data_IF_819392633142
#
_entry.id   IF_819392633142
#
_cell.length_a   1.000
_cell.length_b   1.000
_cell.length_c   1.000
_cell.angle_alpha   90.00
_cell.angle_beta   90.00
_cell.angle_gamma   90.00
#
_symmetry.space_group_name_H-M   'P 1'
#
loop_
_entity.id
_entity.type
_entity.pdbx_description
1 polymer ?
#
# COMPACT_ATOMS: atom_id res chain seq x y z
N UNK A 1 16.23 -0.22 8.30
CA UNK A 1 16.01 0.78 8.25
C UNK A 1 16.31 2.01 9.47
N UNK A 2 15.41 1.61 9.86
CA UNK A 2 14.76 2.75 11.47
C UNK A 2 15.80 2.35 12.89
N UNK A 3 16.37 1.58 12.51
CA UNK A 3 17.11 1.18 13.66
C UNK A 3 18.40 1.83 13.17
N UNK A 4 18.90 1.73 12.04
CA UNK A 4 19.92 2.19 11.86
C UNK A 4 20.34 3.44 11.82
N UNK A 5 19.50 4.23 11.53
CA UNK A 5 18.82 5.75 11.89
C UNK A 5 19.05 6.10 13.28
N UNK A 6 18.49 5.07 14.25
CA UNK A 6 18.76 5.36 15.83
C UNK A 6 20.52 5.14 16.03
N UNK A 7 20.86 4.16 15.96
CA UNK A 7 22.54 3.89 15.97
C UNK A 7 23.27 5.34 15.72
N UNK A 8 22.63 6.14 14.46
CA UNK A 8 23.19 7.39 14.01
C UNK A 8 22.78 8.55 14.51
N UNK A 9 22.10 8.02 15.54
CA UNK A 9 21.64 9.30 16.77
C UNK A 9 20.63 10.31 15.60
N UNK A 10 20.52 9.53 14.56
CA UNK A 10 19.31 10.63 14.13
C UNK A 10 17.51 9.83 14.22
N UNK A 11 16.48 10.67 14.28
CA UNK A 11 15.33 10.00 14.50
C UNK A 11 14.21 11.45 13.61
N UNK A 12 12.74 10.64 13.69
CA UNK A 12 12.01 11.02 12.71
C UNK A 12 11.41 12.30 13.39
N UNK A 13 10.52 13.02 12.96
CA UNK A 13 9.78 14.13 13.16
C UNK A 13 8.43 13.62 13.90
N UNK A 14 8.44 13.51 15.01
CA UNK A 14 7.19 13.38 16.05
C UNK A 14 5.81 14.36 15.08
N UNK A 15 5.01 13.81 14.64
CA UNK A 15 3.84 14.01 14.14
C UNK A 15 2.38 14.24 15.18
N UNK A 16 2.03 15.37 15.78
CA UNK A 16 0.46 14.99 16.40
C UNK A 16 -0.41 13.81 15.60
N UNK A 17 -1.09 13.74 16.47
CA UNK A 17 -2.07 12.24 16.16
C UNK A 17 -3.12 12.73 14.60
N UNK A 18 -3.70 13.80 15.18
CA UNK A 18 -4.45 14.62 13.93
C UNK A 18 -4.15 14.47 12.59
N UNK A 19 -2.90 14.71 12.39
CA UNK A 19 -1.88 14.59 11.13
C UNK A 19 -1.86 13.39 10.61
N UNK A 20 -1.64 12.50 11.35
CA UNK A 20 -1.71 10.74 11.14
C UNK A 20 -3.14 10.50 10.68
N UNK A 21 -4.23 10.56 11.25
CA UNK A 21 -5.57 10.25 11.10
C UNK A 21 -6.19 11.32 10.02
N UNK A 22 -6.06 12.10 8.96
CA UNK A 22 -6.06 12.95 8.22
C UNK A 22 -5.36 11.76 6.98
N UNK A 23 -4.20 11.62 6.68
CA UNK A 23 -3.70 10.67 6.14
C UNK A 23 -3.89 9.64 6.15
N UNK A 24 -4.85 8.92 7.15
CA UNK A 24 -5.39 7.54 7.02
C UNK A 24 -6.55 7.51 6.54
N UNK A 25 -7.35 8.38 6.65
CA UNK A 25 -8.89 9.25 6.26
C UNK A 25 -8.74 8.96 4.75
N UNK A 26 -7.50 9.68 4.57
CA UNK A 26 -7.41 9.56 2.91
C UNK A 26 -7.28 8.48 1.90
N UNK A 27 -5.91 7.13 3.06
CA UNK A 27 -5.97 6.30 2.44
C UNK A 27 -7.13 5.08 2.26
N UNK A 28 -8.39 5.10 3.40
CA UNK A 28 -9.31 4.34 3.54
C UNK A 28 -10.69 5.09 2.18
N UNK A 29 -10.80 5.89 2.03
CA UNK A 29 -11.53 6.76 1.31
C UNK A 29 -11.03 6.60 -0.57
N UNK A 30 -9.48 6.85 0.05
CA UNK A 30 -9.17 6.81 -2.21
C UNK A 30 -8.04 5.63 -2.25
N UNK A 31 -7.25 4.79 -1.65
CA UNK A 31 -6.94 3.90 -1.56
C UNK A 31 -5.22 4.60 -2.37
N UNK A 32 -4.78 3.47 -3.49
CA UNK A 32 -3.95 3.67 -4.26
C UNK A 32 -3.85 5.12 -5.23
N UNK A 33 -5.31 5.24 -5.73
CA UNK A 33 -5.34 6.05 -6.78
C UNK A 33 -5.18 7.66 -6.18
N UNK A 34 -5.25 7.86 -4.61
CA UNK A 34 -5.40 8.93 -4.16
C UNK A 34 -4.21 9.90 -3.70
N UNK A 35 -4.07 10.87 -2.72
CA UNK A 35 -2.79 11.63 -2.33
C UNK A 35 -2.77 11.80 -0.86
N UNK A 36 -1.97 11.72 0.02
CA UNK A 36 -1.55 11.92 0.86
C UNK A 36 -0.90 12.66 1.32
N UNK A 37 -1.00 14.05 2.49
CA UNK A 37 -0.04 14.79 2.75
C UNK A 37 1.22 14.05 3.33
N UNK A 38 2.57 14.55 2.35
CA UNK A 38 3.64 14.61 2.86
C UNK A 38 4.02 15.99 3.72
N UNK A 39 4.06 16.22 5.00
CA UNK A 39 4.22 17.02 6.37
C UNK A 39 5.61 17.26 6.35
N UNK A 40 7.12 16.74 5.73
CA UNK A 40 8.19 17.49 5.64
C UNK A 40 8.11 18.25 3.95
N UNK A 41 7.38 18.00 3.25
CA UNK A 41 7.28 18.70 2.09
C UNK A 41 5.92 19.83 2.33
N UNK A 42 5.12 19.55 2.93
CA UNK A 42 4.35 20.36 2.81
C UNK A 42 3.12 20.62 1.68
N UNK A 43 3.20 19.45 1.49
CA UNK A 43 2.21 18.89 -0.36
C UNK A 43 1.51 17.80 -0.08
N UNK A 44 0.50 18.00 -1.00
CA UNK A 44 0.01 16.67 -1.28
C UNK A 44 0.60 15.78 -2.42
N UNK A 45 0.96 14.79 -1.99
CA UNK A 45 1.94 13.72 -2.82
C UNK A 45 0.92 12.50 -3.84
N UNK A 46 1.29 12.00 -4.62
CA UNK A 46 0.59 11.19 -4.94
C UNK A 46 0.79 9.28 -3.71
N UNK A 47 0.25 8.95 -3.61
CA UNK A 47 -0.32 7.55 -2.78
C UNK A 47 0.95 6.19 -3.34
N UNK A 48 1.09 6.58 -4.59
CA UNK A 48 1.89 5.80 -5.29
C UNK A 48 3.26 6.09 -5.61
N UNK A 49 3.75 7.49 -5.66
CA UNK A 49 4.29 7.95 -5.61
C UNK A 49 5.62 7.52 -4.26
N UNK A 50 4.90 7.98 -2.90
CA UNK A 50 5.02 7.60 -1.23
C UNK A 50 5.42 6.43 -1.00
N UNK A 51 4.95 5.18 -1.75
CA UNK A 51 5.41 3.78 -1.20
C UNK A 51 6.21 3.48 -2.02
N UNK A 52 6.76 4.22 -3.37
CA UNK A 52 8.16 3.84 -4.15
C UNK A 52 9.12 4.94 -3.15
N UNK A 53 8.53 6.03 -2.59
CA UNK A 53 9.71 6.41 -2.27
C UNK A 53 10.13 5.37 -0.76
N UNK A 54 9.37 5.23 -0.29
CA UNK A 54 9.07 4.04 1.00
C UNK A 54 10.29 3.30 0.78
N UNK A 55 9.72 2.34 -0.52
CA UNK A 55 10.60 1.46 -0.81
C UNK A 55 11.95 1.78 -1.33
N UNK A 56 12.17 2.74 -2.07
CA UNK A 56 13.78 3.17 -2.39
C UNK A 56 14.72 3.32 -0.68
N UNK A 57 13.87 3.90 0.22
CA UNK A 57 14.51 3.85 1.68
C UNK A 57 14.96 2.60 2.34
N UNK A 58 14.22 1.30 1.98
CA UNK A 58 14.67 0.20 2.53
C UNK A 58 15.12 -0.61 1.47
N UNK A 59 15.95 -0.37 0.89
CA UNK A 59 16.03 -1.67 0.18
C UNK A 59 17.20 -1.54 -0.03
N UNK A 60 18.10 -1.17 0.81
CA UNK A 60 19.43 -1.86 1.30
C UNK A 60 19.29 -2.89 2.44
N UNK A 61 17.90 -2.74 3.49
CA UNK A 61 17.95 -3.51 4.59
C UNK A 61 17.15 -4.93 3.70
N UNK A 62 16.20 -4.76 2.66
CA UNK A 62 15.67 -5.23 1.93
C UNK A 62 16.75 -6.49 1.22
N UNK A 63 17.69 -5.88 0.29
CA UNK A 63 18.67 -6.54 -0.59
C UNK A 63 19.71 -7.47 1.21
N UNK A 64 19.91 -6.75 1.89
CA UNK A 64 20.75 -7.03 3.16
C UNK A 64 20.30 -8.61 3.61
N UNK A 65 18.57 -8.67 4.25
CA UNK A 65 18.29 -9.72 4.59
C UNK A 65 17.46 -10.73 3.60
N UNK A 66 18.30 -10.41 1.89
CA UNK A 66 17.89 -10.88 1.04
C UNK A 66 15.61 -11.30 0.72
N UNK A 67 15.10 -10.48 1.32
CA UNK A 67 13.65 -10.61 1.02
C UNK A 67 13.06 -9.88 -0.10
N UNK A 68 14.02 -9.45 -1.02
CA UNK A 68 13.39 -8.70 -2.39
C UNK A 68 11.92 -9.19 -2.44
N UNK A 69 11.82 -10.68 -2.73
CA UNK A 69 11.23 -11.51 -3.50
C UNK A 69 9.64 -11.04 -2.72
N UNK A 70 9.31 -11.27 -1.10
CA UNK A 70 8.80 -10.28 -0.69
C UNK A 70 7.74 -9.05 -0.76
N UNK A 71 8.80 -8.26 -1.19
CA UNK A 71 8.14 -6.90 -2.08
C UNK A 71 6.87 -6.91 -3.44
N UNK A 72 7.18 -8.12 -4.25
CA UNK A 72 6.63 -8.43 -5.30
C UNK A 72 5.30 -8.03 -5.58
N UNK A 73 4.37 -8.29 -4.71
CA UNK A 73 3.58 -7.78 -4.10
C UNK A 73 2.71 -6.82 -4.23
N UNK A 74 3.73 -5.94 -3.70
CA UNK A 74 3.47 -4.44 -3.56
C UNK A 74 3.66 -3.73 -4.98
N UNK A 75 4.94 -4.36 -5.55
CA UNK A 75 4.98 -3.64 -6.93
C UNK A 75 3.96 -4.15 -7.82
N UNK A 76 3.09 -5.62 -7.74
CA UNK A 76 2.09 -5.73 -8.47
C UNK A 76 0.92 -5.11 -7.84
N UNK A 77 0.59 -4.54 -6.96
CA UNK A 77 -0.54 -3.68 -6.42
C UNK A 77 -0.51 -2.53 -6.86
N UNK A 78 0.84 -1.48 -6.97
CA UNK A 78 1.19 -0.36 -7.49
C UNK A 78 1.36 -0.30 -8.95
N UNK A 79 1.08 -1.66 -10.08
CA UNK A 79 0.22 -1.70 -11.16
C UNK A 79 -0.93 -1.92 -11.64
N UNK A 80 -1.24 -2.67 -10.66
CA UNK A 80 -2.76 -3.53 -10.94
C UNK A 80 -4.12 -3.19 -10.14
N UNK A 81 -3.27 -2.70 -8.92
CA UNK A 81 -4.18 -1.73 -8.53
C UNK A 81 -4.88 -2.87 -6.99
N UNK A 82 -5.58 -2.75 -6.11
CA UNK A 82 -5.62 -3.30 -4.90
C UNK A 82 -6.40 -4.62 -5.29
N UNK A 83 -7.16 -5.11 -4.18
CA UNK A 83 -8.39 -5.68 -3.98
C UNK A 83 -9.69 -5.28 -3.93
N UNK A 84 -10.31 -3.88 -3.57
CA UNK A 84 -11.23 -3.60 -4.11
C UNK A 84 -11.26 -3.11 -5.46
N UNK A 85 -10.26 -2.51 -6.07
CA UNK A 85 -10.40 -1.89 -7.40
C UNK A 85 -10.72 -3.80 -8.17
N UNK A 86 -10.44 -4.97 -8.17
CA UNK A 86 -11.03 -5.90 -8.89
C UNK A 86 -12.03 -5.84 -8.19
N UNK A 87 -12.63 -6.27 -7.04
CA UNK A 87 -14.20 -6.31 -6.76
C UNK A 87 -14.94 -5.05 -7.21
N UNK A 88 -14.45 -4.20 -7.64
CA UNK A 88 -15.01 -3.07 -8.31
C UNK A 88 -15.65 -3.73 -9.39
N UNK A 89 -14.62 -3.90 -10.61
CA UNK A 89 -14.79 -4.07 -11.72
C UNK A 89 -15.32 -5.53 -12.14
N UNK A 90 -15.39 -6.41 -10.78
CA UNK A 90 -16.73 -7.75 -10.62
C UNK A 90 -17.52 -7.23 -10.67
N UNK A 91 -18.06 -6.43 -9.97
CA UNK A 91 -19.49 -5.73 -9.45
C UNK A 91 -19.90 -4.95 -11.03
N UNK A 92 -19.27 -4.28 -11.38
CA UNK A 92 -19.72 -3.29 -12.65
C UNK A 92 -20.02 -4.36 -13.78
N UNK A 93 -18.66 -5.71 -14.25
CA UNK A 93 -18.96 -6.38 -15.23
C UNK A 93 -20.17 -7.53 -15.01
N UNK A 94 -20.83 -7.17 -13.65
CA UNK A 94 -22.01 -8.23 -13.09
C UNK A 94 -23.30 -7.75 -13.18
N UNK A 95 -23.59 -6.35 -13.70
CA UNK A 95 -24.75 -5.35 -13.31
C UNK A 95 -24.79 -5.56 -11.83
N UNK A 96 -23.94 -5.23 -11.18
CA UNK A 96 -24.37 -4.85 -9.51
C UNK A 96 -24.41 -6.38 -8.96
N UNK A 97 -23.74 -7.48 -9.56
CA UNK A 97 -24.18 -8.80 -8.57
C UNK A 97 -23.16 -9.03 -7.47
N UNK A 98 -23.67 -8.75 -6.22
CA UNK A 98 -22.58 -9.50 -4.80
C UNK A 98 -22.24 -10.80 -4.83
N UNK A 99 -23.25 -11.63 -4.91
CA UNK A 99 -22.79 -12.77 -5.30
C UNK A 99 -21.24 -12.68 -6.26
N UNK A 100 -21.82 -12.76 -7.67
CA UNK A 100 -20.34 -12.88 -8.04
C UNK A 100 -18.99 -12.24 -7.97
N UNK A 101 -19.02 -10.87 -7.03
CA UNK A 101 -17.42 -10.15 -6.34
C UNK A 101 -17.51 -11.94 -4.73
N UNK A 102 -18.56 -11.89 -4.41
CA UNK A 102 -17.90 -12.98 -3.09
C UNK A 102 -17.52 -14.50 -3.76
N UNK A 103 -17.82 -14.95 -5.09
CA UNK A 103 -17.37 -16.41 -5.45
C UNK A 103 -16.11 -15.91 -5.98
N UNK A 104 -15.81 -14.55 -6.61
CA UNK A 104 -14.41 -14.44 -7.11
C UNK A 104 -13.33 -14.33 -6.07
N UNK A 105 -13.93 -13.46 -4.91
CA UNK A 105 -12.90 -13.40 -3.34
C UNK A 105 -12.61 -14.69 -2.76
N UNK A 106 -13.72 -15.66 -3.19
CA UNK A 106 -13.61 -16.84 -2.55
C UNK A 106 -12.38 -17.49 -3.74
N UNK A 107 -12.78 -17.46 -4.77
CA UNK A 107 -11.60 -17.82 -6.25
C UNK A 107 -10.09 -17.45 -5.49
N UNK A 108 -10.09 -16.30 -5.68
CA UNK A 108 -8.68 -15.29 -5.40
C UNK A 108 -7.99 -15.76 -4.23
N UNK A 109 -8.52 -16.12 -3.18
CA UNK A 109 -8.51 -16.51 -1.65
C UNK A 109 -7.83 -18.20 -1.89
N UNK A 110 -8.20 -18.76 -2.30
CA UNK A 110 -7.44 -20.28 -3.12
C UNK A 110 -6.83 -20.34 -3.69
N UNK A 111 -5.89 -19.50 -4.65
CA UNK A 111 -5.33 -19.12 -5.69
C UNK A 111 -3.84 -19.37 -5.02
N UNK A 112 -2.81 -20.18 -5.28
CA UNK A 112 -1.47 -20.60 -4.59
C UNK A 112 -2.02 -21.62 -3.52
N UNK A 113 -2.95 -21.95 -3.32
CA UNK A 113 -3.32 -23.42 -2.16
C UNK A 113 -3.45 -24.67 -3.17
N UNK A 114 -2.80 -25.55 -3.00
CA UNK A 114 -2.97 -26.94 -3.61
C UNK A 114 -3.89 -27.59 -2.88
N UNK A 115 -5.12 -27.66 -3.16
CA UNK A 115 -5.95 -28.28 -2.45
C UNK A 115 -6.64 -29.17 -3.47
#
# INVERSE_FOLDING_TARGET
WLWKLRRSNITFRVYRRDLIEENRWRASRYGLDGKMIDFGKTQEVPTRQLIRELLELVAEEVDELGIAAYLEPIERMLALGTSADRQLRVYDSTDGDLRAVVDHLIAESKEGLEI
#
